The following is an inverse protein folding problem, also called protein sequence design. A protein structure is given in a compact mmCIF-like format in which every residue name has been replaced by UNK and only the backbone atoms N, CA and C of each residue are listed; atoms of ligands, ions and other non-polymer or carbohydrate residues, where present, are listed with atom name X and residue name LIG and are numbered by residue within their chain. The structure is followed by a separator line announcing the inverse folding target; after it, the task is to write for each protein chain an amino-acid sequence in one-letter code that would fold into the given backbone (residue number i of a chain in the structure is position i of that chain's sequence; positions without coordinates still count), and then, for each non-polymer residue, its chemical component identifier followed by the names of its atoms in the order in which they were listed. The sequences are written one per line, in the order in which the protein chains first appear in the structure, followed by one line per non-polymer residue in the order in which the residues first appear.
data_IF_402101707092
#
_entry.id   IF_402101707092
#
_cell.length_a   1.000
_cell.length_b   1.000
_cell.length_c   1.000
_cell.angle_alpha   90.00
_cell.angle_beta   90.00
_cell.angle_gamma   90.00
#
_symmetry.space_group_name_H-M   'P 1'
#
loop_
_entity.id
_entity.type
_entity.pdbx_description
1 polymer ?
#
# COMPACT_ATOMS: atom_id res chain seq x y z
N UNK A 1 -21.86 8.50 -11.58
CA UNK A 1 -20.66 8.03 -10.91
C UNK A 1 -19.22 8.31 -11.19
N UNK A 2 -18.59 8.35 -11.80
CA UNK A 2 -16.95 8.71 -12.03
C UNK A 2 -16.63 10.32 -11.00
N UNK A 3 -17.86 11.33 -11.29
CA UNK A 3 -17.55 12.35 -10.29
C UNK A 3 -17.73 12.37 -8.80
N UNK A 4 -18.31 11.30 -8.50
CA UNK A 4 -18.74 10.85 -7.37
C UNK A 4 -17.04 10.00 -6.71
N UNK A 5 -17.15 9.39 -7.68
CA UNK A 5 -15.84 8.20 -7.28
C UNK A 5 -14.93 9.64 -6.89
N UNK A 6 -14.28 10.61 -8.00
CA UNK A 6 -13.51 11.65 -7.85
C UNK A 6 -13.25 12.65 -6.27
N UNK A 7 -14.55 12.78 -6.11
CA UNK A 7 -14.67 14.01 -4.93
C UNK A 7 -14.42 13.16 -3.72
N UNK A 8 -14.72 11.32 -3.43
CA UNK A 8 -14.56 10.41 -2.48
C UNK A 8 -13.24 10.23 -2.13
N UNK A 9 -12.61 10.20 -3.39
CA UNK A 9 -10.94 10.04 -3.48
C UNK A 9 -10.45 10.99 -3.03
N UNK A 10 -10.77 12.39 -3.57
CA UNK A 10 -10.26 13.63 -2.93
C UNK A 10 -10.27 13.87 -1.35
N UNK A 11 -11.45 13.19 -0.99
CA UNK A 11 -11.52 13.58 0.62
C UNK A 11 -10.63 12.32 0.89
N UNK A 12 -10.75 11.21 0.86
CA UNK A 12 -9.83 10.20 1.50
C UNK A 12 -8.61 10.72 1.53
N UNK A 13 -7.97 11.00 0.54
CA UNK A 13 -6.38 11.38 0.17
C UNK A 13 -6.29 12.63 0.82
N UNK A 14 -7.10 13.41 1.17
CA UNK A 14 -6.82 14.79 1.93
C UNK A 14 -7.05 14.91 3.20
N UNK A 15 -7.93 13.81 3.72
CA UNK A 15 -8.07 12.73 5.39
C UNK A 15 -7.18 12.27 5.57
N UNK A 16 -6.00 11.60 4.35
CA UNK A 16 -5.12 10.85 4.86
C UNK A 16 -3.57 11.39 4.93
N UNK A 17 -3.47 12.78 4.10
CA UNK A 17 -2.52 13.94 4.43
C UNK A 17 -2.42 14.40 5.47
N UNK A 18 -3.54 14.90 6.00
CA UNK A 18 -4.15 15.97 7.12
C UNK A 18 -3.93 14.84 8.28
N UNK A 19 -4.59 14.05 8.63
CA UNK A 19 -4.84 13.34 9.67
C UNK A 19 -3.95 12.04 9.66
N UNK A 20 -3.63 11.62 8.84
CA UNK A 20 -2.93 10.35 8.67
C UNK A 20 -1.47 10.62 9.08
N UNK A 21 -0.80 11.21 7.61
CA UNK A 21 0.26 11.90 7.58
C UNK A 21 1.08 13.35 8.80
N UNK A 22 -0.24 13.49 9.38
CA UNK A 22 0.07 15.01 9.88
C UNK A 22 0.67 16.52 9.06
N UNK A 23 0.49 16.09 8.01
CA UNK A 23 0.38 17.59 7.45
C UNK A 23 -0.33 18.79 7.81
N UNK A 24 0.02 19.98 7.99
CA UNK A 24 -1.03 21.46 8.06
C UNK A 24 -2.15 21.32 7.35
N UNK A 25 -3.23 21.84 7.30
CA UNK A 25 -4.23 22.11 5.83
C UNK A 25 -3.93 22.91 4.54
N UNK A 26 -2.93 24.00 4.99
CA UNK A 26 -2.22 24.80 3.79
C UNK A 26 -1.81 23.72 3.15
N UNK A 27 -0.72 23.25 3.69
CA UNK A 27 0.73 22.24 3.09
C UNK A 27 -0.16 20.80 2.52
N UNK A 28 -1.35 20.15 3.04
CA UNK A 28 -2.09 18.87 2.42
C UNK A 28 -2.98 19.65 0.89
N UNK A 29 -3.34 21.10 0.65
CA UNK A 29 -4.21 21.48 0.09
C UNK A 29 -3.31 21.93 -0.74
N UNK A 30 -2.21 22.29 -0.52
CA UNK A 30 -1.09 22.60 -1.66
C UNK A 30 -0.43 21.41 -2.11
N UNK A 31 -0.22 20.35 -1.80
CA UNK A 31 0.37 18.71 -2.31
C UNK A 31 -0.34 18.16 -2.95
N UNK A 32 -1.89 18.08 -2.46
CA UNK A 32 -3.00 17.36 -3.37
C UNK A 32 -3.09 18.02 -4.73
N UNK A 33 -2.60 16.97 -5.39
CA UNK A 33 -2.94 17.09 -7.23
C UNK A 33 -4.21 16.36 -7.41
N UNK A 34 -5.11 17.33 -7.55
CA UNK A 34 -6.26 17.44 -8.24
C UNK A 34 -6.21 16.07 -9.82
N UNK A 35 -6.35 14.54 -9.56
CA UNK A 35 -6.60 14.23 -10.88
C UNK A 35 -7.81 13.48 -10.48
N UNK A 36 -8.76 13.32 -11.72
CA UNK A 36 -9.49 12.42 -11.97
C UNK A 36 -9.73 10.86 -11.76
N UNK A 37 -10.49 10.47 -10.37
CA UNK A 37 -9.87 9.40 -10.31
C UNK A 37 -10.28 8.47 -11.71
N UNK A 38 -9.37 7.68 -12.08
CA UNK A 38 -9.13 7.02 -13.51
C UNK A 38 -9.66 5.99 -13.62
N UNK A 39 -11.09 5.80 -14.75
CA UNK A 39 -11.65 4.70 -14.81
C UNK A 39 -10.25 3.95 -15.34
N UNK A 40 -10.24 2.31 -15.20
CA UNK A 40 -10.14 1.58 -15.74
C UNK A 40 -10.63 1.69 -17.54
N UNK A 41 -9.38 1.75 -18.39
CA UNK A 41 -9.52 2.53 -20.00
C UNK A 41 -9.74 3.49 -20.19
N UNK A 42 -9.45 4.91 -19.35
CA UNK A 42 -8.95 5.90 -19.63
C UNK A 42 -10.01 7.14 -20.51
N UNK A 43 -11.63 6.92 -19.64
CA UNK A 43 -12.68 7.74 -19.92
C UNK A 43 -13.18 8.32 -19.50
N UNK A 44 -13.37 9.74 -19.14
CA UNK A 44 -13.75 10.48 -18.36
C UNK A 44 -13.44 11.92 -17.95
N UNK A 45 -12.90 12.84 -18.57
CA UNK A 45 -12.14 13.66 -18.14
C UNK A 45 -11.25 14.49 -19.68
N UNK A 46 -12.56 15.30 -20.11
CA UNK A 46 -11.84 16.45 -21.29
C UNK A 46 -10.63 17.15 -20.88
N UNK A 47 -9.56 16.60 -21.86
CA UNK A 47 -8.38 18.20 -21.89
C UNK A 47 -8.86 19.45 -21.35
N UNK A 48 -9.02 20.37 -20.09
CA UNK A 48 -9.72 21.88 -20.39
C UNK A 48 -8.86 22.50 -21.92
N UNK A 49 -9.46 23.49 -22.64
CA UNK A 49 -8.98 23.89 -24.19
C UNK A 49 -7.14 24.83 -23.26
N UNK A 50 -6.44 24.71 -22.44
CA UNK A 50 -5.61 25.10 -21.56
C UNK A 50 -4.43 24.04 -21.86
N UNK A 51 -4.97 22.79 -22.07
CA UNK A 51 -4.61 21.40 -21.89
C UNK A 51 -4.76 20.71 -20.10
N UNK A 52 -5.36 21.13 -19.44
CA UNK A 52 -5.53 21.14 -18.02
C UNK A 52 -6.77 20.41 -18.20
N UNK A 53 -6.79 19.17 -16.88
CA UNK A 53 -7.86 18.08 -17.11
C UNK A 53 -9.29 18.92 -16.54
N UNK A 54 -10.38 18.92 -16.52
CA UNK A 54 -11.87 19.59 -16.10
C UNK A 54 -11.39 19.94 -14.62
N UNK A 55 -11.05 18.77 -14.06
CA UNK A 55 -11.06 19.11 -12.70
C UNK A 55 -10.24 20.00 -12.23
N UNK A 56 -8.79 20.10 -12.55
CA UNK A 56 -8.37 21.02 -12.36
C UNK A 56 -8.79 22.59 -13.09
N UNK A 57 -9.48 22.56 -14.11
CA UNK A 57 -9.95 23.45 -14.36
C UNK A 57 -11.31 24.37 -13.34
N UNK A 58 -11.81 23.16 -12.38
CA UNK A 58 -12.95 23.71 -11.98
C UNK A 58 -12.42 24.11 -10.79
N UNK A 59 -11.04 23.43 -10.08
CA UNK A 59 -10.43 24.06 -9.36
C UNK A 59 -10.06 25.43 -9.03
N UNK A 60 -9.81 25.84 -10.30
CA UNK A 60 -9.40 27.01 -10.64
C UNK A 60 -10.19 28.06 -10.51
N UNK A 61 -11.39 27.61 -10.93
CA UNK A 61 -12.75 28.62 -10.95
C UNK A 61 -13.26 28.59 -9.83
N UNK A 62 -12.54 27.87 -8.60
CA UNK A 62 -13.47 28.09 -7.22
C UNK A 62 -14.44 26.76 -7.45
N UNK A 63 -14.90 26.32 -8.04
CA UNK A 63 -16.35 25.09 -8.35
C UNK A 63 -15.93 24.09 -7.32
N UNK A 64 -14.77 23.74 -6.77
CA UNK A 64 -14.61 22.94 -5.31
C UNK A 64 -14.06 23.62 -4.53
N UNK A 65 -14.82 22.85 -3.37
CA UNK A 65 -15.16 23.56 -2.20
C UNK A 65 -14.60 22.60 -1.66
N UNK A 66 -13.34 22.60 -0.73
CA UNK A 66 -13.20 21.63 0.41
C UNK A 66 -13.01 22.29 1.73
N UNK A 67 -14.23 21.21 3.03
CA UNK A 67 -13.68 21.66 4.26
C UNK A 67 -13.48 20.36 5.08
N UNK A 68 -12.72 21.01 5.88
CA UNK A 68 -11.96 20.06 6.82
C UNK A 68 -12.22 20.14 8.25
N UNK A 69 -13.04 19.53 9.08
CA UNK A 69 -13.42 19.31 10.37
C UNK A 69 -11.85 18.70 11.46
N UNK A 70 -11.65 19.62 11.95
CA UNK A 70 -10.56 18.90 12.56
C UNK A 70 -10.45 18.42 13.58
N UNK A 71 -12.08 18.22 14.52
CA UNK A 71 -12.19 18.12 16.06
C UNK A 71 -12.88 16.61 15.23
N UNK A 72 -13.73 16.45 14.17
CA UNK A 72 -14.16 14.97 13.64
C UNK A 72 -13.18 14.47 12.75
N UNK A 73 -11.86 15.04 12.77
CA UNK A 73 -11.15 14.71 11.29
C UNK A 73 -11.96 14.35 10.22
N UNK A 74 -12.51 15.01 10.06
CA UNK A 74 -14.08 15.14 8.50
C UNK A 74 -13.31 15.45 7.62
N UNK A 75 -13.28 14.93 6.15
CA UNK A 75 -12.86 16.57 5.12
C UNK A 75 -13.87 15.87 3.96
N UNK A 76 -14.92 17.00 3.86
CA UNK A 76 -15.84 16.99 2.93
C UNK A 76 -15.50 17.93 1.55
N UNK A 77 -15.40 17.22 0.34
CA UNK A 77 -15.10 17.82 -0.76
C UNK A 77 -16.65 17.95 -1.94
N UNK A 78 -16.72 19.26 -1.92
CA UNK A 78 -18.00 19.51 -2.51
C UNK A 78 -17.53 20.10 -4.67
N UNK A 79 -18.26 19.44 -5.35
CA UNK A 79 -17.97 19.84 -6.84
C UNK A 79 -19.14 20.13 -7.41
N UNK A 80 -19.22 22.16 -7.25
CA UNK A 80 -20.51 22.76 -7.96
C UNK A 80 -19.69 22.79 -9.91
N UNK A 81 -20.47 22.30 -10.28
CA UNK A 81 -20.57 21.52 -11.77
C UNK A 81 -21.83 22.64 -12.66
N UNK A 82 -21.72 23.72 -13.20
CA UNK A 82 -22.78 24.78 -13.73
C UNK A 82 -23.10 23.59 -14.88
N UNK A 83 -22.71 22.47 -15.15
CA UNK A 83 -23.58 21.52 -16.14
C UNK A 83 -24.43 20.37 -15.79
N UNK A 84 -24.96 20.75 -14.24
CA UNK A 84 -25.48 19.61 -12.87
C UNK A 84 -26.45 20.69 -12.08
N UNK A 85 -27.57 20.17 -12.20
CA UNK A 85 -28.71 20.50 -11.08
C UNK A 85 -28.09 20.79 -9.68
N UNK A 86 -27.69 19.59 -9.17
CA UNK A 86 -26.84 19.37 -8.15
C UNK A 86 -25.56 18.79 -7.74
N UNK A 87 -24.78 19.86 -6.63
CA UNK A 87 -23.30 19.70 -6.64
C UNK A 87 -23.36 17.96 -6.26
N UNK A 88 -21.91 17.40 -6.84
CA UNK A 88 -21.49 16.30 -6.09
C UNK A 88 -20.29 16.59 -4.94
N UNK A 89 -20.72 15.01 -4.12
CA UNK A 89 -20.46 15.55 -2.38
C UNK A 89 -19.38 13.86 -2.63
N UNK A 90 -18.06 14.45 -2.10
CA UNK A 90 -17.45 13.24 -1.62
C UNK A 90 -17.02 13.57 0.40
N UNK A 91 -17.26 12.25 0.83
CA UNK A 91 -17.07 12.53 2.30
C UNK A 91 -16.10 11.27 2.57
N UNK A 92 -14.91 11.84 3.63
CA UNK A 92 -14.16 10.81 4.15
C UNK A 92 -13.72 11.36 5.30
N UNK A 93 -13.72 10.50 7.11
CA UNK A 93 -12.97 10.80 7.84
C UNK A 93 -12.14 10.05 8.01
N UNK A 94 -11.05 10.26 8.86
CA UNK A 94 -9.67 9.71 9.54
C UNK A 94 -9.91 8.86 11.18
N UNK A 95 -9.75 8.09 11.50
CA UNK A 95 -10.06 7.82 12.87
C UNK A 95 -8.46 6.57 13.12
N UNK A 96 -7.87 7.01 14.62
CA UNK A 96 -6.67 6.78 14.57
C UNK A 96 -6.61 4.74 14.73
N UNK A 97 -5.89 4.53 14.16
CA UNK A 97 -5.41 2.97 13.85
C UNK A 97 -6.69 2.63 12.82
N UNK A 98 -7.25 3.24 11.83
CA UNK A 98 -8.04 3.06 11.00
C UNK A 98 -7.54 3.84 10.25
N UNK A 99 -6.71 5.02 9.64
CA UNK A 99 -6.68 5.92 8.14
C UNK A 99 -7.54 6.64 8.05
N UNK A 100 -7.91 6.95 6.72
CA UNK A 100 -9.03 7.54 6.41
C UNK A 100 -9.89 6.98 5.24
N UNK A 101 -11.25 6.84 5.77
CA UNK A 101 -12.44 6.32 5.43
C UNK A 101 -13.50 6.72 4.28
N UNK A 102 -13.75 6.47 3.48
CA UNK A 102 -14.71 6.99 2.62
C UNK A 102 -15.91 6.40 3.15
N UNK A 103 -16.33 7.53 3.28
CA UNK A 103 -17.90 7.38 3.67
C UNK A 103 -19.04 7.49 2.58
N UNK A 104 -18.33 8.29 1.38
CA UNK A 104 -19.33 8.69 -0.11
C UNK A 104 -20.46 9.61 0.33
N UNK A 105 -21.91 9.06 0.49
CA UNK A 105 -22.75 9.80 0.89
C UNK A 105 -24.00 8.89 2.19
N UNK A 106 -23.07 8.07 2.77
CA UNK A 106 -22.97 7.90 4.38
C UNK A 106 -22.83 8.54 5.35
N UNK A 107 -23.49 8.86 6.25
CA UNK A 107 -23.87 9.81 7.55
C UNK A 107 -22.63 9.34 8.50
N UNK A 108 -22.81 8.34 8.68
CA UNK A 108 -21.52 7.08 9.52
C UNK A 108 -20.77 6.01 8.81
N UNK A 109 -19.85 5.63 9.71
CA UNK A 109 -19.46 4.29 9.48
C UNK A 109 -20.32 3.28 10.07
N UNK A 110 -20.19 2.22 9.16
CA UNK A 110 -20.75 0.59 9.32
C UNK A 110 -20.47 0.21 10.64
N UNK A 111 -19.66 0.43 11.00
CA UNK A 111 -18.76 -0.14 12.24
C UNK A 111 -18.62 0.89 13.35
N UNK A 112 -17.90 0.68 14.91
CA UNK A 112 -17.64 1.38 15.32
C UNK A 112 -16.45 1.17 15.81
N UNK A 113 -15.95 2.37 15.55
CA UNK A 113 -14.08 2.43 15.52
C UNK A 113 -13.23 2.96 17.11
N UNK A 114 -13.65 1.46 17.76
CA UNK A 114 -13.02 1.52 19.11
C UNK A 114 -11.57 2.06 18.78
N UNK A 115 -10.71 2.20 20.23
CA UNK A 115 -9.30 2.51 19.88
C UNK A 115 -8.55 1.05 19.71
N UNK A 116 -7.58 1.11 18.81
CA UNK A 116 -7.33 0.02 18.81
C UNK A 116 -5.89 -0.50 19.40
N UNK A 117 -5.75 -1.16 20.46
CA UNK A 117 -4.91 -1.42 21.47
C UNK A 117 -3.56 -2.13 20.77
N UNK A 118 -2.42 -1.57 20.52
CA UNK A 118 -1.65 -1.97 19.47
C UNK A 118 -0.20 -1.97 20.81
N UNK A 119 0.50 -3.25 20.80
CA UNK A 119 1.90 -3.97 21.35
C UNK A 119 2.67 -2.57 20.63
N UNK A 120 3.13 -1.58 21.67
CA UNK A 120 4.51 -1.17 21.46
C UNK A 120 5.81 -1.88 21.76
N UNK A 121 6.98 -1.62 20.77
CA UNK A 121 8.39 -2.01 21.49
C UNK A 121 8.07 -1.28 22.92
N UNK A 122 9.39 -2.09 23.88
CA UNK A 122 9.90 -1.27 24.63
C UNK A 122 10.10 0.27 24.90
N UNK A 123 10.10 0.98 25.65
CA UNK A 123 11.32 2.64 25.39
C UNK A 123 12.39 2.32 25.25
N UNK A 124 13.40 3.10 24.65
CA UNK A 124 14.91 2.77 24.83
C UNK A 124 15.36 1.42 24.05
N UNK A 125 14.69 0.73 23.01
CA UNK A 125 14.99 -0.44 22.19
C UNK A 125 15.74 0.34 21.00
N UNK A 126 16.92 -0.04 21.07
CA UNK A 126 17.90 -0.15 19.50
C UNK A 126 17.30 -0.51 18.11
N UNK A 127 17.01 0.03 17.46
CA UNK A 127 17.35 -0.39 16.05
C UNK A 127 17.41 -1.53 15.97
N UNK A 128 16.98 -2.99 15.22
CA UNK A 128 15.45 -2.95 14.35
C UNK A 128 13.80 -2.76 15.62
N UNK A 129 14.37 -3.25 16.66
CA UNK A 129 13.52 -3.62 17.74
C UNK A 129 12.76 -2.53 18.12
N UNK A 130 13.54 -1.72 18.20
CA UNK A 130 12.49 -0.11 19.16
C UNK A 130 12.71 1.09 17.85
N UNK A 131 12.60 2.03 18.70
CA UNK A 131 12.50 3.29 18.00
C UNK A 131 13.73 4.69 17.74
N UNK A 132 15.25 3.81 18.79
CA UNK A 132 16.38 4.57 19.20
C UNK A 132 16.81 4.04 18.40
N UNK A 133 17.07 4.97 17.31
CA UNK A 133 18.24 5.15 16.56
C UNK A 133 19.41 6.34 16.52
N UNK A 134 20.48 5.33 16.76
CA UNK A 134 21.76 6.50 16.81
C UNK A 134 22.06 6.80 15.63
N UNK A 135 22.38 8.23 15.87
CA UNK A 135 22.85 9.51 14.71
C UNK A 135 23.38 8.26 13.47
N UNK A 136 23.30 8.30 12.30
CA UNK A 136 23.72 7.50 11.57
C UNK A 136 24.81 8.25 11.33
N UNK A 137 26.47 8.07 11.54
CA UNK A 137 27.51 8.70 11.18
C UNK A 137 27.43 9.10 9.30
N UNK A 138 28.29 10.52 9.09
CA UNK A 138 28.16 10.82 7.95
C UNK A 138 28.38 10.07 6.48
N UNK A 139 27.55 9.82 5.54
CA UNK A 139 27.67 8.60 4.68
C UNK A 139 28.91 9.40 3.90
N UNK A 140 29.47 8.10 3.35
CA UNK A 140 30.75 8.24 2.62
C UNK A 140 30.88 9.68 1.74
N UNK A 141 31.52 9.79 0.69
CA UNK A 141 31.43 11.15 -0.16
C UNK A 141 30.61 10.78 -1.08
N UNK A 142 31.08 9.64 -1.61
CA UNK A 142 30.15 8.76 -3.00
C UNK A 142 28.62 8.80 -2.50
N UNK A 143 28.43 8.68 -1.54
CA UNK A 143 27.20 8.06 -1.41
C UNK A 143 26.29 9.58 -1.06
N UNK A 144 26.75 10.32 -0.37
CA UNK A 144 26.50 11.62 -0.66
C UNK A 144 26.04 12.38 -1.70
N UNK A 145 27.43 12.56 -2.61
CA UNK A 145 26.79 12.86 -4.22
C UNK A 145 25.97 11.83 -4.55
N UNK A 146 25.43 10.73 -4.33
CA UNK A 146 24.69 9.83 -5.13
C UNK A 146 23.24 10.64 -4.83
N UNK A 147 22.94 11.18 -3.40
CA UNK A 147 21.72 11.42 -2.84
C UNK A 147 21.33 12.64 -3.46
N UNK A 148 22.36 13.38 -3.34
CA UNK A 148 22.52 15.16 -4.12
C UNK A 148 22.03 14.55 -5.18
N UNK A 149 22.20 13.61 -6.10
CA UNK A 149 21.87 13.41 -7.79
C UNK A 149 20.51 13.13 -7.36
N UNK A 150 19.98 12.02 -6.93
CA UNK A 150 19.11 11.76 -6.49
C UNK A 150 17.46 12.78 -6.34
N UNK A 151 18.29 13.21 -5.26
CA UNK A 151 16.66 14.52 -4.88
C UNK A 151 16.73 15.62 -5.94
N UNK A 152 18.06 15.70 -6.57
CA UNK A 152 18.07 17.23 -7.68
C UNK A 152 16.89 16.60 -8.52
N UNK A 153 17.03 15.16 -9.18
CA UNK A 153 15.94 15.14 -10.07
C UNK A 153 14.65 14.23 -9.56
N UNK A 154 14.57 13.84 -8.53
CA UNK A 154 13.64 13.14 -7.98
C UNK A 154 12.79 14.18 -6.58
N UNK A 155 12.23 15.29 -7.34
CA UNK A 155 11.69 16.78 -6.27
C UNK A 155 10.58 15.74 -5.86
N UNK A 156 9.78 15.19 -5.95
CA UNK A 156 8.94 14.57 -5.07
C UNK A 156 9.07 13.80 -4.07
N UNK A 157 10.56 12.83 -3.97
CA UNK A 157 11.25 11.92 -3.00
C UNK A 157 11.09 12.62 -1.54
N UNK A 158 10.14 12.23 -0.88
CA UNK A 158 10.27 12.07 0.28
C UNK A 158 11.43 12.10 1.20
N UNK A 159 11.44 11.01 1.19
CA UNK A 159 12.90 10.33 1.61
C UNK A 159 13.18 8.87 1.15
N UNK A 160 14.59 8.86 1.59
CA UNK A 160 15.29 7.43 0.98
C UNK A 160 16.09 7.04 2.82
N UNK A 161 15.70 6.00 2.82
CA UNK A 161 16.34 5.13 3.94
C UNK A 161 17.28 3.95 3.76
N UNK A 162 18.56 4.15 4.10
CA UNK A 162 19.31 2.81 3.36
C UNK A 162 19.87 1.76 5.67
N UNK A 163 19.64 0.59 5.61
CA UNK A 163 19.85 -0.14 6.76
C UNK A 163 20.33 -1.49 6.89
N UNK A 164 21.28 -2.04 7.01
CA UNK A 164 21.07 -3.64 7.63
C UNK A 164 20.51 -4.03 8.88
N UNK A 165 20.37 -5.15 8.94
CA UNK A 165 19.76 -5.62 10.40
C UNK A 165 20.24 -5.05 11.41
N UNK A 166 20.79 -4.82 11.68
CA UNK A 166 22.08 -3.96 12.64
C UNK A 166 22.11 -2.71 12.63
N UNK A 167 21.79 -1.95 12.07
CA UNK A 167 21.78 -0.48 12.19
C UNK A 167 20.39 0.37 11.10
N UNK A 168 20.76 1.47 10.76
CA UNK A 168 20.62 2.34 10.08
C UNK A 168 21.88 2.87 9.25
N UNK A 169 22.02 2.50 8.09
CA UNK A 169 23.36 3.37 7.63
C UNK A 169 23.40 4.82 7.32
N UNK A 170 22.38 5.06 6.63
CA UNK A 170 22.32 6.15 5.98
C UNK A 170 20.60 6.96 5.69
N UNK A 171 19.66 7.87 5.90
CA UNK A 171 18.50 8.33 5.76
C UNK A 171 18.40 9.91 5.83
N UNK A 172 17.69 10.28 4.58
CA UNK A 172 17.69 11.70 3.96
C UNK A 172 16.80 12.25 3.18
N UNK A 173 15.77 13.26 4.10
CA UNK A 173 14.36 13.59 3.92
C UNK A 173 14.17 14.80 2.85
N UNK A 174 13.54 14.98 2.16
CA UNK A 174 13.16 16.71 1.40
C UNK A 174 12.41 17.24 2.67
N UNK A 175 12.28 18.84 2.27
CA UNK A 175 11.36 19.45 2.78
C UNK A 175 9.87 18.91 3.46
N UNK A 176 9.67 17.99 3.01
CA UNK A 176 7.68 17.66 3.37
C UNK A 176 8.37 16.30 4.17
N UNK A 177 9.48 15.39 3.82
CA UNK A 177 9.99 14.06 4.55
C UNK A 177 9.90 15.00 5.48
N UNK A 178 10.29 13.76 6.86
CA UNK A 178 10.96 13.05 8.21
C UNK A 178 10.91 11.60 8.71
N UNK A 179 11.53 11.65 9.75
CA UNK A 179 11.64 10.46 10.42
C UNK A 179 10.60 9.92 10.68
N UNK A 180 9.88 10.92 11.50
CA UNK A 180 8.97 10.59 12.48
C UNK A 180 7.04 10.25 11.14
N UNK A 181 7.51 11.08 10.27
CA UNK A 181 6.42 11.11 9.07
C UNK A 181 5.56 9.92 8.64
N UNK A 182 4.56 9.54 8.74
CA UNK A 182 3.68 8.34 7.79
C UNK A 182 3.47 8.68 6.73
N UNK A 183 4.06 7.93 5.53
CA UNK A 183 3.92 8.11 4.50
C UNK A 183 3.25 7.46 4.00
N UNK A 184 2.31 7.12 2.46
CA UNK A 184 1.27 6.16 2.12
C UNK A 184 2.49 5.01 1.53
N UNK A 185 1.73 3.30 1.91
CA UNK A 185 2.27 2.48 0.99
C UNK A 185 1.64 2.50 -0.24
N UNK A 186 1.06 2.83 -0.56
CA UNK A 186 0.18 2.05 -1.81
C UNK A 186 -0.18 0.51 -1.50
N UNK A 187 0.39 0.18 -2.66
CA UNK A 187 0.86 -1.82 -2.79
C UNK A 187 1.61 -2.22 -2.37
N UNK A 188 2.70 -1.45 -1.56
CA UNK A 188 3.41 -1.97 -0.86
C UNK A 188 2.55 -2.98 0.37
N UNK A 189 1.49 -2.68 0.69
CA UNK A 189 0.81 -3.44 1.51
C UNK A 189 0.55 -5.16 1.50
N UNK A 190 0.73 -4.34 -0.10
CA UNK A 190 0.31 -6.50 -0.64
C UNK A 190 1.83 -7.30 0.13
N UNK A 191 3.17 -6.27 0.22
CA UNK A 191 3.87 -7.45 0.91
C UNK A 191 3.93 -7.56 2.19
N UNK A 192 2.91 -6.33 3.19
CA UNK A 192 2.76 -6.80 4.46
C UNK A 192 1.73 -7.63 4.30
N UNK A 193 0.49 -8.29 3.17
CA UNK A 193 -0.56 -9.19 3.59
C UNK A 193 -0.05 -10.57 3.42
N UNK A 194 0.71 -10.39 1.95
CA UNK A 194 1.72 -12.05 1.67
C UNK A 194 2.99 -12.25 2.98
N UNK A 195 3.15 -11.44 4.16
CA UNK A 195 4.33 -11.72 5.34
C UNK A 195 2.56 -12.58 6.23
N UNK A 196 1.61 -11.65 6.46
CA UNK A 196 0.62 -11.89 7.35
C UNK A 196 0.30 -13.56 7.26
N UNK A 197 0.35 -13.74 5.77
CA UNK A 197 -0.43 -15.40 5.26
C UNK A 197 0.99 -16.32 5.74
N UNK A 198 2.08 -15.71 5.22
CA UNK A 198 3.46 -16.42 5.75
C UNK A 198 3.12 -16.58 7.49
N UNK A 199 3.05 -15.38 8.21
CA UNK A 199 2.57 -15.88 9.65
C UNK A 199 1.46 -16.87 10.12
N UNK A 200 0.12 -16.64 9.46
CA UNK A 200 -0.55 -17.45 9.51
C UNK A 200 -0.59 -18.95 9.13
N UNK A 201 0.53 -19.55 8.03
CA UNK A 201 1.31 -20.51 8.25
C UNK A 201 2.29 -20.99 9.27
N UNK A 202 2.89 -20.30 9.81
CA UNK A 202 4.00 -20.11 10.95
C UNK A 202 3.31 -20.91 12.02
N UNK A 203 2.33 -20.39 12.01
CA UNK A 203 1.23 -20.40 13.26
C UNK A 203 0.33 -21.68 13.29
N UNK A 204 0.35 -21.98 12.00
CA UNK A 204 -0.50 -23.46 11.38
C UNK A 204 -1.69 -22.84 11.72
N UNK A 205 -2.53 -21.52 11.15
CA UNK A 205 -4.14 -21.04 10.99
C UNK A 205 -4.14 -21.70 9.63
N UNK A 206 -3.25 -21.50 9.01
CA UNK A 206 -3.31 -22.03 7.47
C UNK A 206 -2.44 -22.88 7.12
N UNK A 207 -2.80 -24.38 6.36
CA UNK A 207 -1.61 -25.36 6.38
C UNK A 207 -0.53 -24.95 5.04
N UNK A 208 -0.89 -24.43 3.69
CA UNK A 208 0.46 -24.08 2.89
C UNK A 208 -0.28 -23.54 1.82
N UNK A 209 0.45 -22.64 1.41
CA UNK A 209 0.09 -21.72 -0.04
C UNK A 209 -0.51 -22.15 -1.36
N UNK A 210 -0.77 -23.50 -1.47
CA UNK A 210 -0.56 -24.82 -2.42
C UNK A 210 -2.64 -24.56 -2.45
N UNK A 211 -2.84 -24.65 -1.16
CA UNK A 211 -4.00 -25.40 -1.09
C UNK A 211 -4.71 -24.16 -1.54
N UNK A 212 -6.63 -24.93 -1.50
CA UNK A 212 -7.46 -24.26 -1.97
C UNK A 212 -7.59 -23.05 -0.94
N UNK A 213 -7.89 -21.72 -1.79
CA UNK A 213 -7.86 -20.36 -0.58
C UNK A 213 -9.18 -20.51 0.03
N UNK A 214 -9.54 -20.22 1.37
CA UNK A 214 -10.93 -20.98 2.37
C UNK A 214 -11.53 -19.35 2.42
N UNK A 215 -11.51 -18.84 0.95
CA UNK A 215 -12.72 -17.89 1.62
C UNK A 215 -13.69 -17.76 1.79
N UNK A 216 -14.30 -16.73 2.66
CA UNK A 216 -15.75 -17.10 3.28
C UNK A 216 -17.17 -17.39 2.35
N UNK A 217 -17.08 -16.44 1.00
CA UNK A 217 -17.92 -16.53 0.46
C UNK A 217 -17.87 -17.72 -0.72
N UNK A 218 -16.55 -18.54 -0.73
CA UNK A 218 -16.12 -19.67 -1.93
C UNK A 218 -16.87 -21.08 -1.91
N UNK A 219 -17.88 -20.98 -1.24
CA UNK A 219 -18.91 -22.28 -0.16
C UNK A 219 -19.49 -22.98 -1.77
N UNK A 220 -19.66 -22.52 -2.87
CA UNK A 220 -20.40 -23.51 -3.47
C UNK A 220 -19.20 -24.41 -3.92
N UNK A 221 -19.44 -26.02 -3.70
CA UNK A 221 -18.62 -26.89 -4.55
C UNK A 221 -18.60 -27.05 -5.94
N UNK A 222 -19.29 -26.39 -6.42
CA UNK A 222 -19.10 -26.70 -8.22
C UNK A 222 -18.40 -24.95 -8.69
N UNK A 223 -18.75 -24.08 -8.17
CA UNK A 223 -17.44 -22.78 -8.44
C UNK A 223 -16.29 -22.93 -8.60
N UNK A 224 -15.88 -22.47 -9.77
CA UNK A 224 -14.38 -22.13 -10.31
C UNK A 224 -13.71 -21.90 -8.76
N UNK A 225 -14.15 -21.03 -8.11
CA UNK A 225 -13.52 -19.97 -7.59
C UNK A 225 -12.88 -21.38 -6.25
N UNK A 226 -13.22 -22.31 -5.71
CA UNK A 226 -12.43 -23.31 -5.38
C UNK A 226 -11.59 -24.43 -5.59
N UNK A 227 -11.07 -23.80 -7.09
CA UNK A 227 -9.75 -24.11 -7.40
C UNK A 227 -8.08 -23.38 -6.91
N UNK A 228 -8.99 -21.88 -6.82
CA UNK A 228 -7.90 -20.66 -6.34
C UNK A 228 -7.26 -21.28 -5.47
N UNK A 229 -5.73 -20.79 -5.38
CA UNK A 229 -5.05 -21.57 -3.93
C UNK A 229 -4.59 -20.12 -3.48
N UNK A 230 -4.10 -19.76 -2.35
CA UNK A 230 -3.18 -19.17 -2.14
C UNK A 230 -1.98 -18.53 -2.81
N UNK A 231 -1.55 -19.19 -3.21
CA UNK A 231 -0.61 -18.71 -4.35
C UNK A 231 -1.02 -18.11 -5.30
N UNK A 232 -1.89 -18.45 -6.03
CA UNK A 232 -2.86 -18.09 -7.31
C UNK A 232 -3.30 -16.37 -6.81
N UNK A 233 -3.76 -16.10 -5.47
CA UNK A 233 -3.57 -14.92 -4.85
C UNK A 233 -2.80 -13.84 -4.74
N UNK A 234 -1.38 -14.65 -4.46
CA UNK A 234 -0.14 -14.05 -4.18
C UNK A 234 0.83 -13.97 -4.88
N UNK A 235 0.27 -14.39 -6.17
CA UNK A 235 0.97 -13.94 -7.05
C UNK A 235 0.57 -13.32 -8.55
N UNK A 236 -0.67 -12.88 -8.32
CA UNK A 236 -1.48 -12.78 -9.03
C UNK A 236 -2.00 -13.50 -10.10
N UNK A 237 -2.47 -14.45 -10.01
CA UNK A 237 -2.65 -15.66 -11.14
C UNK A 237 -4.07 -16.20 -10.91
N UNK A 238 -4.94 -15.74 -9.98
CA UNK A 238 -5.95 -16.14 -9.46
C UNK A 238 -7.32 -16.00 -10.35
N UNK A 239 -7.42 -15.29 -11.76
CA UNK A 239 -7.91 -15.76 -13.16
C UNK A 239 -9.19 -14.66 -12.48
N UNK A 240 -9.30 -14.01 -11.21
CA UNK A 240 -10.34 -13.34 -10.65
C UNK A 240 -10.16 -12.06 -11.92
N UNK A 241 -11.21 -11.39 -12.06
CA UNK A 241 -11.25 -9.84 -12.74
C UNK A 241 -12.65 -9.46 -12.16
N UNK A 242 -12.62 -7.87 -12.26
CA UNK A 242 -13.87 -7.43 -11.30
C UNK A 242 -14.71 -6.39 -12.57
N UNK A 243 -15.31 -6.71 -12.69
CA UNK A 243 -16.50 -6.12 -13.89
C UNK A 243 -16.93 -4.65 -14.18
N UNK A 244 -16.77 -4.02 -14.78
CA UNK A 244 -16.60 -2.13 -14.77
C UNK A 244 -17.86 -2.44 -15.49
N UNK A 245 -19.43 -1.55 -14.96
CA UNK A 245 -20.05 -1.41 -15.85
C UNK A 245 -19.91 0.40 -16.69
N UNK A 246 -20.03 0.42 -17.82
CA UNK A 246 -19.40 1.80 -18.41
C UNK A 246 -20.94 2.16 -19.12
N UNK A 247 -21.28 3.50 -18.64
CA UNK A 247 -22.51 4.62 -18.70
C UNK A 247 -23.09 4.06 -19.98
N UNK A 248 -22.37 3.59 -21.31
CA UNK A 248 -23.08 3.19 -22.20
C UNK A 248 -23.50 1.68 -22.48
N UNK A 249 -23.47 1.04 -21.17
CA UNK A 249 -23.83 -0.62 -21.19
C UNK A 249 -22.92 -1.84 -21.93
N UNK A 250 -21.94 -1.46 -22.22
CA UNK A 250 -20.39 -2.00 -21.96
C UNK A 250 -20.16 -2.27 -20.53
N UNK A 251 -19.25 -3.48 -20.37
CA UNK A 251 -19.18 -3.83 -19.60
C UNK A 251 -17.25 -4.67 -19.45
N UNK A 252 -16.49 -3.76 -19.63
CA UNK A 252 -14.99 -4.22 -19.41
C UNK A 252 -14.57 -4.89 -18.30
N UNK A 253 -13.44 -5.53 -18.21
CA UNK A 253 -12.58 -6.64 -16.70
C UNK A 253 -11.67 -5.37 -16.82
N UNK A 254 -11.51 -4.82 -15.70
CA UNK A 254 -10.63 -3.30 -14.98
C UNK A 254 -10.09 -3.36 -13.82
N UNK A 255 -9.80 -2.61 -13.63
CA UNK A 255 -8.96 -2.76 -11.85
C UNK A 255 -10.11 -1.99 -11.59
N UNK A 256 -9.94 -2.85 -10.03
CA UNK A 256 -10.83 -2.58 -9.11
C UNK A 256 -10.67 -1.50 -8.16
N UNK A 257 -10.07 -0.50 -8.30
CA UNK A 257 -9.36 0.80 -7.51
C UNK A 257 -10.42 1.28 -7.05
N UNK A 258 -11.59 1.37 -7.79
CA UNK A 258 -13.10 2.23 -7.37
C UNK A 258 -13.71 1.80 -6.44
N UNK A 259 -13.56 0.27 -6.27
CA UNK A 259 -14.72 -0.20 -5.25
C UNK A 259 -13.91 -0.37 -4.21
N UNK A 260 -12.19 -0.33 -4.06
CA UNK A 260 -11.61 -0.13 -2.66
C UNK A 260 -11.24 1.28 -2.35
N UNK A 261 -11.12 2.17 -3.37
CA UNK A 261 -10.28 3.08 -2.77
C UNK A 261 -11.98 4.54 -2.95
N UNK A 262 -12.39 4.28 -3.66
CA UNK A 262 -13.74 5.53 -4.05
C UNK A 262 -14.40 5.64 -4.28
N UNK A 263 -15.90 4.00 -3.59
CA UNK A 263 -16.91 3.72 -3.11
C UNK A 263 -16.64 3.33 -2.06
N UNK A 264 -17.67 3.63 -1.17
CA UNK A 264 -17.89 3.37 0.38
C UNK A 264 -18.62 2.45 0.56
N UNK A 265 -17.86 1.03 0.04
CA UNK A 265 -18.58 -0.44 0.23
C UNK A 265 -17.72 -1.23 0.80
N UNK A 266 -18.19 -2.72 1.21
CA UNK A 266 -17.13 -3.64 1.61
C UNK A 266 -16.20 -4.54 0.70
N UNK A 267 -15.15 -3.80 0.72
CA UNK A 267 -13.87 -3.93 0.16
C UNK A 267 -13.79 -5.77 0.07
N UNK A 268 -13.82 -6.64 1.32
CA UNK A 268 -13.46 -7.64 0.71
C UNK A 268 -14.85 -8.91 0.41
N UNK A 269 -15.94 -8.33 0.67
CA UNK A 269 -17.30 -8.55 -0.03
C UNK A 269 -16.83 -8.44 -1.77
N UNK A 270 -17.10 -7.29 -1.70
CA UNK A 270 -16.96 -7.11 -3.19
C UNK A 270 -15.49 -7.57 -4.36
N UNK A 271 -14.89 -7.86 -3.54
CA UNK A 271 -13.22 -9.15 -3.88
C UNK A 271 -13.78 -10.54 -4.01
N UNK A 272 -14.49 -11.27 -3.14
CA UNK A 272 -15.00 -11.86 -3.26
C UNK A 272 -16.09 -12.70 -4.27
N UNK A 273 -16.84 -11.54 -4.05
CA UNK A 273 -18.11 -11.30 -5.24
C UNK A 273 -17.18 -11.17 -7.04
N UNK A 274 -15.62 -11.16 -7.36
CA UNK A 274 -15.40 -10.72 -8.15
C UNK A 274 -15.36 -12.33 -9.78
N UNK A 275 -15.77 -11.99 -10.66
CA UNK A 275 -15.99 -13.00 -11.25
C UNK A 275 -14.38 -13.79 -12.02
N UNK A 276 -14.44 -15.24 -12.48
CA UNK A 276 -13.21 -15.85 -12.79
C UNK A 276 -13.30 -15.81 -14.53
N UNK A 277 -12.23 -15.02 -14.98
CA UNK A 277 -12.21 -14.80 -16.78
C UNK A 277 -11.26 -15.47 -17.12
N UNK A 278 -10.36 -16.49 -15.98
CA UNK A 278 -9.43 -17.50 -16.79
C UNK A 278 -9.30 -18.06 -15.79
N UNK A 279 -8.46 -19.21 -16.26
CA UNK A 279 -8.26 -20.31 -15.51
C UNK A 279 -7.33 -19.98 -14.56
N UNK A 280 -7.48 -20.40 -13.34
CA UNK A 280 -6.35 -20.01 -11.90
C UNK A 280 -5.26 -20.58 -12.35
N UNK A 281 -4.13 -19.84 -12.46
CA UNK A 281 -2.63 -20.18 -12.60
C UNK A 281 -1.99 -20.20 -13.96
N UNK A 282 -3.02 -19.92 -14.72
CA UNK A 282 -2.84 -19.60 -16.16
C UNK A 282 -2.22 -18.41 -16.14
N UNK A 283 -2.38 -17.56 -16.28
CA UNK A 283 -2.39 -15.94 -16.90
C UNK A 283 -1.73 -14.75 -15.57
N UNK A 284 -0.90 -14.36 -15.48
CA UNK A 284 -0.09 -12.64 -14.67
C UNK A 284 -1.42 -12.11 -14.47
N UNK A 285 -2.39 -11.85 -13.68
CA UNK A 285 -3.02 -10.30 -14.24
C UNK A 285 -2.68 -9.13 -12.65
N UNK A 286 -2.24 -8.48 -12.71
CA UNK A 286 -2.12 -7.32 -11.49
C UNK A 286 -3.82 -7.14 -11.37
N UNK A 287 -4.06 -7.46 -9.90
CA UNK A 287 -5.44 -7.10 -9.47
C UNK A 287 -5.60 -7.15 -7.73
N UNK A 288 -6.34 -5.97 -7.74
CA UNK A 288 -6.86 -5.84 -5.88
C UNK A 288 -7.55 -6.83 -5.31
N UNK A 289 -8.39 -7.25 -5.99
CA UNK A 289 -9.19 -8.10 -5.71
C UNK A 289 -8.65 -9.42 -4.73
N UNK A 290 -7.41 -9.83 -5.45
CA UNK A 290 -6.77 -11.13 -5.03
C UNK A 290 -6.67 -10.90 -3.62
N UNK A 291 -5.78 -9.90 -3.12
CA UNK A 291 -5.39 -9.26 -2.14
C UNK A 291 -6.54 -8.96 -0.90
N UNK A 292 -7.47 -8.35 -1.47
CA UNK A 292 -8.68 -8.06 -0.25
C UNK A 292 -9.57 -9.55 0.00
N UNK A 293 -9.25 -10.32 -1.30
CA UNK A 293 -10.28 -11.91 -0.56
C UNK A 293 -9.05 -12.39 0.41
N UNK A 294 -8.24 -12.39 -0.01
CA UNK A 294 -6.62 -12.71 1.32
C UNK A 294 -6.82 -12.12 2.58
N UNK A 295 -7.52 -10.35 2.50
CA UNK A 295 -7.78 -9.90 3.73
C UNK A 295 -8.77 -10.41 4.51
N UNK A 296 -10.29 -11.31 3.72
CA UNK A 296 -11.49 -11.52 4.28
C UNK A 296 -10.87 -12.99 4.81
N UNK A 297 -9.90 -13.51 4.07
CA UNK A 297 -9.74 -15.07 4.70
C UNK A 297 -8.53 -14.68 6.35
N UNK A 298 -7.89 -13.65 6.22
CA UNK A 298 -7.20 -13.24 7.38
C UNK A 298 -8.49 -13.07 8.78
N UNK A 299 -9.17 -12.14 7.87
CA UNK A 299 -10.49 -11.63 9.27
C UNK A 299 -11.38 -13.35 9.64
N UNK A 300 -11.73 -13.98 8.99
CA UNK A 300 -12.39 -15.15 9.07
C UNK A 300 -11.30 -15.84 9.69
N UNK A 301 -10.18 -16.60 10.08
CA UNK A 301 -9.29 -17.18 10.43
C UNK A 301 -8.92 -16.40 12.12
N UNK A 302 -8.76 -15.02 12.05
CA UNK A 302 -9.01 -14.00 13.50
C UNK A 302 -10.55 -14.43 14.43
N UNK A 303 -11.67 -14.10 13.48
CA UNK A 303 -12.85 -14.09 14.04
C UNK A 303 -13.18 -15.90 14.67
N UNK A 304 -13.06 -16.63 13.83
CA UNK A 304 -13.03 -17.70 14.25
C UNK A 304 -12.54 -18.82 15.30
N UNK A 305 -11.81 -17.89 15.87
CA UNK A 305 -10.53 -18.21 17.05
C UNK A 305 -11.23 -17.05 18.41
N UNK A 306 -12.65 -16.69 18.34
CA UNK A 306 -12.60 -15.63 18.95
C UNK A 306 -11.50 -14.70 19.20
N UNK A 307 -10.93 -14.08 18.70
CA UNK A 307 -9.87 -13.20 18.40
C UNK A 307 -10.34 -11.81 18.08
N UNK A 308 -10.26 -10.92 19.02
CA UNK A 308 -10.52 -9.61 18.37
C UNK A 308 -9.80 -8.96 16.82
N UNK A 309 -10.24 -8.70 15.77
CA UNK A 309 -9.84 -8.91 14.38
C UNK A 309 -8.83 -7.40 14.27
N UNK A 310 -8.83 -6.41 14.80
CA UNK A 310 -7.38 -5.29 14.91
C UNK A 310 -5.98 -5.31 15.56
N UNK A 311 -6.59 -5.56 16.56
CA UNK A 311 -5.35 -6.04 17.81
C UNK A 311 -4.41 -6.91 17.16
N UNK A 312 -5.48 -8.14 16.56
CA UNK A 312 -4.90 -9.28 16.42
C UNK A 312 -4.05 -9.12 15.39
N UNK A 313 -4.37 -8.44 13.99
CA UNK A 313 -3.73 -8.23 12.83
C UNK A 313 -2.71 -7.56 13.01
N UNK A 314 -2.75 -6.57 13.65
CA UNK A 314 -1.46 -6.02 13.89
C UNK A 314 -0.73 -6.71 14.67
N UNK A 315 -1.26 -7.49 15.80
CA UNK A 315 -0.16 -8.23 16.71
C UNK A 315 0.47 -9.47 15.92
N UNK A 316 -0.28 -9.87 14.60
CA UNK A 316 0.32 -10.78 14.02
C UNK A 316 1.78 -10.81 13.66
N UNK A 317 2.04 -9.41 13.13
CA UNK A 317 3.11 -8.95 12.68
C UNK A 317 3.82 -7.56 12.52
N UNK A 318 3.24 -6.42 12.64
CA UNK A 318 3.81 -5.65 12.65
C UNK A 318 3.98 -4.45 13.77
N UNK A 319 3.42 -5.15 14.81
CA UNK A 319 3.39 -4.88 16.19
C UNK A 319 4.69 -5.83 16.65
N UNK A 320 4.84 -6.91 16.16
CA UNK A 320 6.22 -7.61 16.68
C UNK A 320 7.38 -7.01 15.74
N UNK A 321 7.09 -6.75 14.83
CA UNK A 321 8.09 -5.81 14.31
C UNK A 321 8.84 -4.71 14.88
N UNK A 322 7.91 -3.88 15.39
CA UNK A 322 8.17 -2.42 16.34
C UNK A 322 7.80 -1.52 15.14
N UNK A 323 7.18 -1.64 14.39
CA UNK A 323 6.04 -0.82 13.14
C UNK A 323 5.19 -0.02 14.08
N UNK A 324 5.73 0.99 14.89
CA UNK A 324 4.87 1.47 16.02
C UNK A 324 3.67 2.67 14.70
N UNK A 325 4.42 3.07 13.87
CA UNK A 325 3.77 4.06 13.05
C UNK A 325 2.84 3.86 12.32
N UNK A 326 3.21 2.46 11.80
CA UNK A 326 2.00 1.55 10.77
C UNK A 326 0.60 1.60 11.02
N UNK A 327 0.20 2.35 10.11
CA UNK A 327 -1.62 2.58 10.41
C UNK A 327 -1.96 1.90 9.09
N UNK A 328 -3.00 1.36 8.89
CA UNK A 328 -4.04 0.71 8.34
C UNK A 328 -5.38 1.32 7.60
N UNK A 329 -5.99 1.71 6.54
CA UNK A 329 -6.72 2.47 6.57
C UNK A 329 -8.13 1.31 6.36
N UNK A 330 -9.30 1.72 6.53
CA UNK A 330 -10.34 0.41 6.81
C UNK A 330 -11.39 1.43 5.83
N UNK A 331 -11.79 0.53 5.19
CA UNK A 331 -13.27 0.85 4.36
C UNK A 331 -14.51 0.87 5.77
N UNK A 332 -15.70 0.81 4.68
CA UNK A 332 -16.63 1.83 5.62
C UNK A 332 -17.14 0.19 6.30
N UNK A 333 -16.85 -0.77 5.98
CA UNK A 333 -17.50 -1.78 6.91
C UNK A 333 -16.52 -2.55 7.64
N UNK A 334 -15.36 -1.79 7.82
CA UNK A 334 -14.12 -2.20 9.24
C UNK A 334 -13.42 -2.81 8.74
N UNK A 335 -12.82 -3.48 7.45
CA UNK A 335 -12.03 -4.35 6.78
C UNK A 335 -10.73 -3.32 6.62
N UNK A 336 -9.70 -3.61 7.33
CA UNK A 336 -8.64 -3.24 6.87
C UNK A 336 -8.04 -3.19 5.28
N UNK A 337 -7.87 -2.63 4.56
CA UNK A 337 -7.32 -2.50 2.91
C UNK A 337 -6.69 -3.57 2.61
N UNK A 338 -6.51 -4.82 2.33
CA UNK A 338 -5.39 -5.63 2.22
C UNK A 338 -4.52 -5.27 0.93
N UNK A 339 -5.03 -4.84 -0.03
CA UNK A 339 -4.33 -4.64 -1.03
C UNK A 339 -3.67 -3.38 -1.46
N UNK A 340 -3.81 -2.21 0.03
CA UNK A 340 -3.10 -0.97 0.01
C UNK A 340 -3.89 -0.27 1.20
N UNK A 341 -3.02 0.97 0.87
CA UNK A 341 -3.74 1.93 2.17
C UNK A 341 -3.18 2.17 3.15
N UNK A 342 -2.22 1.03 3.24
CA UNK A 342 -1.13 1.56 4.91
C UNK A 342 -0.05 2.31 4.69
N UNK A 343 -0.05 2.95 5.60
CA UNK A 343 0.79 4.47 6.28
C UNK A 343 2.25 3.87 7.07
N UNK A 344 3.28 4.12 7.26
CA UNK A 344 4.30 4.23 7.96
C UNK A 344 5.33 4.80 7.64
N UNK A 345 6.08 5.46 8.93
CA UNK A 345 7.66 6.24 8.87
C UNK A 345 8.48 5.20 7.64
N UNK A 346 9.74 5.72 7.12
CA UNK A 346 10.77 4.90 6.34
C UNK A 346 11.35 3.67 7.19
N UNK A 347 11.29 3.92 8.61
CA UNK A 347 12.19 3.34 9.65
C UNK A 347 11.07 1.95 9.63
N UNK A 348 10.17 2.52 9.50
CA UNK A 348 9.04 1.09 9.99
C UNK A 348 8.74 0.13 8.66
N UNK A 349 8.71 0.68 7.38
CA UNK A 349 8.86 0.10 6.55
C UNK A 349 10.09 -1.02 6.14
N UNK A 350 11.55 0.03 6.86
CA UNK A 350 12.80 -0.92 6.18
C UNK A 350 12.78 -2.47 7.48
N UNK A 351 11.82 -1.81 8.39
CA UNK A 351 11.41 -3.46 9.49
C UNK A 351 11.59 -4.65 8.48
N UNK A 352 10.34 -4.10 7.74
CA UNK A 352 9.64 -5.34 6.70
C UNK A 352 11.07 -5.69 5.86
N UNK A 353 11.81 -4.69 5.09
CA UNK A 353 13.18 -5.69 4.68
C UNK A 353 13.61 -6.35 5.61
N UNK A 354 14.24 -5.76 6.46
CA UNK A 354 15.35 -6.59 7.50
C UNK A 354 14.23 -8.04 7.64
N UNK A 355 13.13 -7.98 7.89
CA UNK A 355 12.93 -9.75 8.41
C UNK A 355 13.22 -11.00 7.04
N UNK A 356 12.79 -10.06 6.04
CA UNK A 356 13.28 -10.84 4.71
C UNK A 356 14.63 -11.13 4.48
N UNK A 357 15.64 -10.02 4.86
CA UNK A 357 17.20 -9.94 5.43
C UNK A 357 17.54 -10.99 5.96
N UNK A 358 16.93 -11.48 6.95
CA UNK A 358 17.28 -12.05 8.21
C UNK A 358 15.98 -13.59 7.75
N UNK A 359 15.83 -14.13 6.27
CA UNK A 359 15.01 -14.89 6.42
C UNK A 359 13.99 -15.36 7.28
N UNK A 360 12.68 -14.47 7.86
CA UNK A 360 12.18 -14.64 8.71
C UNK A 360 11.80 -14.76 10.03
N UNK A 361 13.33 -14.28 10.61
CA UNK A 361 13.93 -14.59 11.42
C UNK A 361 13.72 -12.78 12.65
N UNK A 362 13.34 -12.69 13.56
CA UNK A 362 13.33 -11.81 14.10
C UNK A 362 13.16 -11.52 15.86
N UNK A 363 14.19 -11.03 15.87
CA UNK A 363 14.78 -11.32 17.93
C UNK A 363 14.66 -12.38 18.75
N UNK A 364 15.03 -13.71 17.39
CA UNK A 364 15.63 -14.65 18.17
C UNK A 364 13.95 -15.88 17.76
N UNK A 365 12.97 -15.19 17.33
CA UNK A 365 12.04 -16.25 17.31
C UNK A 365 12.04 -15.95 15.35
N UNK A 366 11.58 -17.18 15.43
CA UNK A 366 10.99 -17.69 13.82
C UNK A 366 9.82 -17.05 13.45
N UNK A 367 9.29 -15.93 12.88
CA UNK A 367 7.91 -15.66 12.55
C UNK A 367 7.28 -15.61 11.03
N UNK A 368 8.21 -16.35 9.96
CA UNK A 368 7.97 -17.01 8.54
C UNK A 368 8.07 -18.28 9.00
N UNK A 369 8.05 -19.20 7.82
CA UNK A 369 8.16 -20.36 7.43
C UNK A 369 9.76 -20.39 6.70
N UNK A 370 10.66 -21.51 7.60
CA UNK A 370 11.52 -21.94 6.62
C UNK A 370 11.29 -21.88 4.84
N UNK A 371 12.22 -21.02 4.28
CA UNK A 371 11.76 -20.96 2.93
C UNK A 371 10.67 -20.08 2.68
N UNK A 372 10.28 -18.98 3.37
CA UNK A 372 9.46 -18.00 3.09
C UNK A 372 9.64 -16.96 2.14
N UNK A 373 11.40 -16.68 2.40
CA UNK A 373 11.71 -15.15 1.94
C UNK A 373 11.86 -15.82 0.14
N UNK A 374 12.53 -16.93 0.30
CA UNK A 374 12.84 -17.90 -0.82
C UNK A 374 11.31 -17.46 -1.65
N UNK A 375 10.55 -17.90 -1.24
CA UNK A 375 9.15 -18.37 -2.17
C UNK A 375 8.94 -16.95 -2.46
N UNK A 376 8.64 -16.22 -1.58
CA UNK A 376 8.47 -14.95 -1.94
C UNK A 376 8.56 -13.93 -2.67
N UNK A 377 9.89 -13.92 -2.73
CA UNK A 377 11.47 -13.12 -3.22
C UNK A 377 11.77 -13.72 -4.85
N UNK A 378 10.90 -15.19 -5.13
CA UNK A 378 11.57 -15.93 -6.33
C UNK A 378 10.12 -15.60 -7.44
N UNK A 379 10.94 -14.96 -8.59
CA UNK A 379 9.62 -15.04 -9.48
C UNK A 379 9.15 -15.89 -10.38
N UNK A 380 7.99 -15.59 -10.82
CA UNK A 380 6.98 -16.68 -11.38
C UNK A 380 7.35 -17.69 -12.29
N UNK A 381 7.40 -18.71 -13.05
CA UNK A 381 7.52 -18.96 -14.12
C UNK A 381 7.15 -18.59 -15.59
N UNK A 382 5.96 -17.58 -15.41
CA UNK A 382 4.97 -16.95 -16.13
C UNK A 382 5.37 -15.90 -17.15
N UNK A 383 6.96 -15.47 -16.74
CA UNK A 383 7.42 -14.28 -17.69
C UNK A 383 7.38 -12.95 -17.25
N UNK A 384 7.12 -13.07 -15.96
CA UNK A 384 6.51 -11.36 -15.43
C UNK A 384 8.03 -11.47 -14.21
N UNK A 385 8.33 -10.56 -14.10
CA UNK A 385 9.30 -9.86 -12.75
C UNK A 385 8.50 -9.80 -11.15
N UNK A 386 7.37 -10.65 -11.39
CA UNK A 386 6.63 -10.99 -10.39
C UNK A 386 6.81 -11.51 -9.86
N UNK A 387 6.80 -11.73 -8.10
CA UNK A 387 6.80 -12.80 -7.22
C UNK A 387 5.34 -12.63 -6.50
N UNK A 388 5.74 -13.35 -5.14
CA UNK A 388 4.15 -13.34 -4.06
C UNK A 388 4.25 -11.99 -3.67
N UNK A 389 3.69 -11.01 -3.84
CA UNK A 389 3.61 -9.46 -3.99
C UNK A 389 4.72 -8.73 -4.07
N UNK A 390 5.94 -9.62 -4.32
CA UNK A 390 7.10 -8.55 -4.37
C UNK A 390 7.60 -8.73 -6.09
N UNK A 391 8.32 -7.36 -6.70
CA UNK A 391 9.09 -7.25 -7.95
C UNK A 391 10.10 -8.28 -7.60
N UNK A 392 11.11 -8.19 -8.48
CA UNK A 392 12.27 -8.75 -9.16
C UNK A 392 12.65 -8.23 -10.23
N UNK A 393 14.32 -8.08 -10.22
CA UNK A 393 14.99 -7.77 -10.95
C UNK A 393 14.94 -8.33 -12.40
N UNK A 394 14.94 -9.36 -12.48
CA UNK A 394 15.26 -10.40 -13.39
C UNK A 394 15.29 -9.79 -15.20
N UNK A 395 14.41 -8.61 -14.89
CA UNK A 395 14.38 -7.63 -16.31
C UNK A 395 15.23 -6.15 -16.57
N UNK A 396 16.13 -6.22 -15.61
CA UNK A 396 16.77 -5.57 -15.72
C UNK A 396 16.23 -3.83 -15.14
N UNK A 397 15.65 -3.69 -14.97
CA UNK A 397 14.71 -2.42 -14.32
C UNK A 397 15.46 -1.82 -13.93
N UNK A 398 16.16 -1.99 -12.48
CA UNK A 398 17.38 -1.43 -11.82
C UNK A 398 19.24 -2.23 -12.33
N UNK A 399 19.68 -1.48 -13.47
CA UNK A 399 20.58 -2.34 -14.55
C UNK A 399 21.96 -2.76 -13.72
N UNK A 400 21.92 -1.37 -12.48
CA UNK A 400 23.55 -1.88 -11.60
C UNK A 400 23.30 -3.15 -10.99
N UNK A 401 21.64 -3.36 -10.31
CA UNK A 401 21.57 -4.00 -9.03
C UNK A 401 21.55 -5.29 -9.56
N UNK A 402 21.85 -6.76 -9.05
CA UNK A 402 21.78 -8.03 -9.00
C UNK A 402 20.10 -8.06 -9.42
N UNK A 403 20.45 -9.59 -9.91
CA UNK A 403 19.09 -9.70 -10.70
C UNK A 403 17.96 -10.28 -9.72
N UNK A 404 18.76 -11.04 -8.58
CA UNK A 404 17.86 -11.61 -7.45
C UNK A 404 17.64 -10.40 -6.88
N UNK A 405 17.69 -9.30 -6.61
CA UNK A 405 17.47 -7.71 -6.04
C UNK A 405 15.56 -7.79 -5.86
N UNK A 406 15.00 -7.96 -5.06
CA UNK A 406 13.93 -7.90 -5.06
C UNK A 406 13.11 -6.37 -4.08
N UNK A 407 11.37 -6.45 -4.37
CA UNK A 407 11.61 -5.45 -3.49
C UNK A 407 9.75 -4.92 -3.58
N UNK A 408 8.91 -4.53 -2.71
CA UNK A 408 8.11 -4.23 -2.40
C UNK A 408 7.24 -3.21 -3.19
N UNK A 409 6.87 -2.97 -3.84
CA UNK A 409 6.46 -1.42 -4.65
C UNK A 409 4.64 -1.31 -4.58
N UNK A 410 4.86 0.19 -4.60
CA UNK A 410 3.70 0.98 -4.43
C UNK A 410 3.41 1.50 -5.67
N UNK A 411 2.23 2.41 -5.67
CA UNK A 411 2.19 3.59 -6.16
C UNK A 411 2.65 4.85 -6.17
N UNK A 412 2.80 5.51 -7.41
CA UNK A 412 3.91 7.12 -7.08
C UNK A 412 5.43 6.19 -6.76
N UNK A 413 6.11 5.32 -7.01
CA UNK A 413 7.23 5.03 -6.56
C UNK A 413 7.74 4.30 -5.51
N UNK A 414 6.93 3.90 -4.55
CA UNK A 414 6.80 3.93 -3.29
C UNK A 414 8.10 2.50 -3.14
N UNK A 415 8.74 2.51 -2.83
CA UNK A 415 9.31 1.01 -2.62
C UNK A 415 10.31 0.77 -1.09
N UNK A 416 10.22 -0.91 -0.98
CA UNK A 416 11.06 -1.45 0.16
C UNK A 416 12.08 -2.30 -0.58
N UNK A 417 13.32 -1.99 -0.85
CA UNK A 417 14.32 -2.99 -1.64
C UNK A 417 14.65 -4.39 -0.57
N UNK A 418 15.15 -4.93 -0.92
CA UNK A 418 15.82 -6.29 -0.19
C UNK A 418 17.01 -6.86 -1.22
N UNK A 419 17.94 -6.75 -0.78
CA UNK A 419 19.25 -6.86 -0.92
C UNK A 419 19.90 -7.98 0.07
N UNK A 420 19.36 -9.05 -0.14
CA UNK A 420 19.98 -10.49 0.33
C UNK A 420 21.40 -10.60 0.54
N UNK A 421 21.79 -10.69 -0.51
CA UNK A 421 23.49 -10.94 -0.67
C UNK A 421 24.03 -10.06 -0.02
N UNK A 422 23.50 -8.53 0.32
CA UNK A 422 24.20 -7.37 0.37
C UNK A 422 23.99 -7.21 2.14
N UNK A 423 22.58 -7.83 2.61
CA UNK A 423 22.30 -7.94 3.63
C UNK A 423 21.51 -6.45 3.91
N UNK A 424 21.37 -5.62 2.81
CA UNK A 424 20.60 -4.40 2.53
C UNK A 424 19.30 -4.25 2.17
N UNK A 425 18.76 -3.19 3.08
CA UNK A 425 17.39 -2.75 2.85
C UNK A 425 17.22 -1.67 2.15
N UNK A 426 16.41 -0.80 1.56
CA UNK A 426 16.27 0.62 0.98
C UNK A 426 15.06 0.83 0.98
N UNK A 427 14.51 1.69 1.92
CA UNK A 427 12.95 2.12 2.16
C UNK A 427 13.00 3.66 1.08
N UNK A 428 11.96 3.56 0.40
CA UNK A 428 11.89 5.29 -0.24
C UNK A 428 10.71 5.08 -0.66
N UNK A 429 10.34 6.64 -0.50
CA UNK A 429 8.59 7.11 -0.38
C UNK A 429 9.00 8.48 -1.03
N UNK A 430 7.77 8.44 -1.51
CA UNK A 430 7.58 9.89 -3.25
C UNK A 430 6.22 10.31 -3.07
N UNK A 431 6.25 11.57 -3.21
CA UNK A 431 4.52 12.02 -3.54
C UNK A 431 4.08 11.34 -4.65
N UNK A 432 2.95 11.26 -4.34
CA UNK A 432 1.97 10.92 -5.48
C UNK A 432 1.71 11.92 -6.37
N UNK A 433 2.13 11.53 -7.36
CA UNK A 433 2.02 12.09 -8.82
C UNK A 433 2.95 12.95 -9.44
N UNK A 434 4.40 12.85 -9.13
CA UNK A 434 5.72 13.06 -9.07
C UNK A 434 6.64 11.85 -9.97
N UNK A 435 6.85 11.93 -11.04
CA UNK A 435 8.06 11.28 -11.23
C UNK A 435 9.34 10.75 -10.35
N UNK A 436 9.63 9.55 -10.30
CA UNK A 436 11.21 9.57 -9.62
C UNK A 436 11.81 9.09 -10.84
N UNK A 437 13.26 9.62 -10.48
CA UNK A 437 13.87 9.39 -11.34
C UNK A 437 14.62 7.72 -11.30
N UNK A 438 14.26 7.10 -11.72
CA UNK A 438 14.60 5.36 -11.53
C UNK A 438 16.02 4.72 -12.05
N UNK A 439 17.16 6.14 -12.55
CA UNK A 439 18.18 5.94 -12.81
C UNK A 439 19.31 6.52 -11.81
N UNK A 440 18.80 7.02 -10.98
CA UNK A 440 19.30 7.85 -9.79
C UNK A 440 18.77 7.98 -8.85
N UNK A 441 17.68 6.38 -8.66
CA UNK A 441 17.75 5.80 -7.43
C UNK A 441 18.87 4.35 -7.45
N UNK A 442 18.39 3.93 -8.79
CA UNK A 442 19.45 3.04 -9.17
C UNK A 442 21.17 3.05 -8.98
N UNK A 443 21.55 4.34 -9.27
CA UNK A 443 22.86 4.44 -9.03
C UNK A 443 22.95 5.36 -7.34
N UNK A 444 21.97 5.38 -6.37
CA UNK A 444 22.27 5.45 -4.91
C UNK A 444 22.89 3.60 -4.54
N UNK A 445 21.47 3.33 -4.82
CA UNK A 445 21.63 1.53 -4.37
C UNK A 445 22.75 0.82 -5.06
N UNK A 446 23.35 0.87 -6.01
CA UNK A 446 24.30 0.36 -6.68
C UNK A 446 26.07 0.91 -5.85
N UNK A 447 25.83 2.33 -5.48
CA UNK A 447 27.06 2.93 -4.89
C UNK A 447 26.80 2.29 -3.28
N UNK A 448 25.80 2.46 -2.87
CA UNK A 448 25.38 1.69 -1.48
C UNK A 448 25.94 0.24 -0.81
N UNK A 449 26.11 -0.76 -2.45
CA UNK A 449 26.16 -1.75 -2.41
C UNK A 449 27.78 -1.81 -2.78
N UNK A 450 28.26 -1.24 -3.36
CA UNK A 450 29.54 -0.86 -3.25
C UNK A 450 30.27 -0.19 -2.03
N UNK A 451 29.76 0.65 -1.51
CA UNK A 451 30.41 1.28 0.24
C UNK A 451 30.01 0.44 1.08
N UNK A 452 28.75 -0.65 1.22
CA UNK A 452 28.97 -1.04 2.84
C UNK A 452 28.55 -2.53 2.48
N UNK A 453 28.63 -2.95 1.20
CA UNK A 453 28.19 -4.56 1.33
C UNK A 453 29.37 -5.65 1.23
#
# INVERSE_FOLDING_TARGET
MLRQRTVNFAAKRLADMRYVSGLDRATAERHFRWRPAVPPGGLGFRPAPDGQTELVAAQRRGDIVVNMDDADRRVIVRWNDAGFSEPVFGAAVARPGYGGIVLGSQASLGFDPQPVSRRRPPPGHAWPLGDVVETPPSPPDEIARALDGFFARSAGAYGILIATPERILCERYNAFGAADRATPSWSMTKAITCTVIGRLIQEGWLASVYDPAPAPLWRDPRAIHRVITLDHLLRMRSGLAFPVAHGDGRVTLGFENSAVYQDAGDAFEAAQRSIVATVPGAVYRYINSGLNVLGGIIRDRIERRGLPYYETLYGLLVDRLGMASYQHSADIAGNLIASGAGFATLRDYAKLGVLYLQNGMWDGERLLPQGWADYALTATHTGTSYAACFRTNIDRLFPDLPPDTAWASGASDQRIFILRRHRLTVAVSNETDHPMDLLALNQVIATAIVAWA
#
